data_IF_784278703030
#
_entry.id   IF_784278703030
#
_cell.length_a   1.000
_cell.length_b   1.000
_cell.length_c   1.000
_cell.angle_alpha   90.00
_cell.angle_beta   90.00
_cell.angle_gamma   90.00
#
_symmetry.space_group_name_H-M   'P 1'
#
loop_
_entity.id
_entity.type
_entity.pdbx_description
1 polymer ?
#
# COMPACT_ATOMS: atom_id res chain seq x y z
N UNK A 1 6.38 32.59 -19.85
CA UNK A 1 5.15 32.38 -18.54
C UNK A 1 4.35 31.60 -19.00
N UNK A 2 3.38 30.80 -18.56
CA UNK A 2 2.66 29.43 -18.32
C UNK A 2 1.54 30.76 -17.29
N UNK A 3 0.24 30.72 -17.72
CA UNK A 3 -0.48 31.52 -17.06
C UNK A 3 -0.84 30.39 -16.14
N UNK A 4 -0.60 30.22 -14.72
CA UNK A 4 -1.05 29.20 -13.52
C UNK A 4 -2.73 29.24 -13.91
N UNK A 5 -3.00 28.50 -14.70
CA UNK A 5 -4.48 27.82 -14.51
C UNK A 5 -4.57 26.60 -13.25
N UNK A 6 -5.43 27.22 -12.39
CA UNK A 6 -5.44 26.65 -11.31
C UNK A 6 -5.97 24.87 -11.85
N UNK A 7 -5.06 24.18 -11.21
CA UNK A 7 -5.54 22.43 -11.85
C UNK A 7 -6.65 22.69 -11.00
N UNK A 8 -7.67 21.61 -11.81
CA UNK A 8 -8.81 20.93 -10.61
C UNK A 8 -8.60 20.36 -9.74
N UNK A 9 -9.35 20.59 -8.36
CA UNK A 9 -9.10 19.62 -7.56
C UNK A 9 -10.03 17.94 -7.42
N UNK A 10 -9.40 16.94 -6.35
CA UNK A 10 -10.04 15.77 -6.58
C UNK A 10 -11.41 15.94 -6.29
N UNK A 11 -11.98 15.04 -7.49
CA UNK A 11 -13.57 14.90 -7.04
C UNK A 11 -14.42 13.91 -5.70
N UNK A 12 -14.80 14.37 -5.11
CA UNK A 12 -15.77 13.59 -3.72
C UNK A 12 -17.04 12.73 -4.46
N UNK A 13 -17.32 11.51 -4.04
CA UNK A 13 -18.36 10.91 -4.57
C UNK A 13 -18.99 10.26 -3.33
N UNK A 14 -20.15 10.75 -3.16
CA UNK A 14 -21.08 9.63 -2.71
C UNK A 14 -21.45 8.58 -3.36
N UNK A 15 -21.56 7.37 -3.38
CA UNK A 15 -21.78 6.37 -4.90
C UNK A 15 -21.44 7.18 -6.16
N UNK A 16 -22.38 7.19 -7.23
CA UNK A 16 -22.11 7.96 -8.25
C UNK A 16 -22.62 9.57 -8.30
N UNK A 17 -23.00 10.11 -7.08
CA UNK A 17 -23.23 11.15 -6.86
C UNK A 17 -22.00 12.53 -6.56
N UNK A 18 -21.43 13.19 -7.59
CA UNK A 18 -20.38 13.63 -6.86
C UNK A 18 -20.98 15.05 -6.16
N UNK A 19 -20.38 15.41 -4.49
CA UNK A 19 -20.69 15.88 -3.69
C UNK A 19 -20.25 17.01 -3.42
N UNK A 20 -18.68 17.32 -3.95
CA UNK A 20 -17.79 18.44 -3.64
C UNK A 20 -16.13 17.96 -4.44
N UNK A 21 -14.91 18.85 -4.14
CA UNK A 21 -13.77 18.45 -4.02
C UNK A 21 -13.25 18.74 -3.29
N UNK A 22 -11.89 17.57 -2.86
CA UNK A 22 -10.48 17.89 -2.22
C UNK A 22 -10.28 19.54 -1.64
N UNK A 23 -10.15 19.92 -0.69
CA UNK A 23 -9.66 21.53 -0.70
C UNK A 23 -10.57 22.32 -0.54
N UNK A 24 -11.94 22.42 -0.73
CA UNK A 24 -12.81 22.95 -1.68
C UNK A 24 -14.07 23.03 -0.24
N UNK A 25 -14.68 21.55 -0.68
CA UNK A 25 -16.01 21.31 0.29
C UNK A 25 -15.53 20.27 1.58
N UNK A 26 -14.32 19.89 1.37
CA UNK A 26 -13.65 19.11 1.85
C UNK A 26 -12.19 19.71 2.37
N UNK A 27 -12.41 20.58 3.37
CA UNK A 27 -11.26 21.39 3.70
C UNK A 27 -9.92 20.44 4.53
N UNK A 28 -8.91 20.47 4.08
CA UNK A 28 -7.85 19.95 4.55
C UNK A 28 -6.55 21.24 4.73
N UNK A 29 -6.54 21.70 5.85
CA UNK A 29 -5.67 22.87 6.84
C UNK A 29 -4.51 22.43 6.47
N UNK A 30 -3.51 22.96 5.28
CA UNK A 30 -2.11 22.16 5.19
C UNK A 30 -1.20 23.15 6.66
N UNK A 31 -2.02 24.13 6.77
CA UNK A 31 -1.15 24.80 7.71
C UNK A 31 -1.64 24.06 9.24
N UNK A 32 -1.86 24.06 9.95
CA UNK A 32 -2.66 23.28 10.58
C UNK A 32 -2.83 21.59 10.94
N UNK A 33 -3.02 21.03 9.83
CA UNK A 33 -3.16 19.79 9.61
C UNK A 33 -5.04 19.04 9.73
N UNK A 34 -5.58 20.13 10.13
CA UNK A 34 -6.98 20.38 10.35
C UNK A 34 -8.09 19.66 9.69
N UNK A 35 -8.62 18.62 9.49
CA UNK A 35 -9.89 18.11 8.63
C UNK A 35 -10.48 16.88 9.06
N UNK A 36 -11.63 17.18 8.72
CA UNK A 36 -12.81 16.19 9.48
C UNK A 36 -12.95 14.54 8.62
N UNK A 37 -12.18 14.74 7.72
CA UNK A 37 -12.51 13.48 6.21
C UNK A 37 -12.21 12.48 7.21
N UNK A 38 -11.59 12.38 7.94
CA UNK A 38 -11.54 10.73 8.69
C UNK A 38 -12.76 10.14 9.20
N UNK A 39 -13.31 11.59 9.41
CA UNK A 39 -14.87 11.56 11.01
C UNK A 39 -15.64 11.02 9.86
N UNK A 40 -16.00 12.03 8.83
CA UNK A 40 -16.40 11.54 7.75
C UNK A 40 -16.79 10.00 6.73
N UNK A 41 -15.53 9.49 6.20
CA UNK A 41 -15.14 8.04 6.41
C UNK A 41 -15.59 6.93 7.30
N UNK A 42 -15.38 7.43 8.30
CA UNK A 42 -15.94 6.43 9.66
C UNK A 42 -17.26 6.58 9.54
N UNK A 43 -17.99 7.41 9.07
CA UNK A 43 -19.25 7.72 9.26
C UNK A 43 -20.08 6.83 8.52
N UNK A 44 -19.45 7.33 7.39
CA UNK A 44 -19.99 6.20 5.94
C UNK A 44 -19.84 4.88 6.15
N UNK A 45 -18.75 4.81 6.50
CA UNK A 45 -18.74 3.42 6.73
C UNK A 45 -19.20 2.38 7.92
N UNK A 46 -19.55 3.30 8.80
CA UNK A 46 -20.85 2.94 9.82
C UNK A 46 -22.57 2.54 9.17
N UNK A 47 -22.83 3.81 8.46
CA UNK A 47 -23.57 3.79 7.94
C UNK A 47 -24.19 2.92 7.03
N UNK A 48 -23.09 2.38 6.09
CA UNK A 48 -23.27 1.48 5.12
C UNK A 48 -23.08 -0.18 6.15
N UNK A 49 -22.56 -0.24 7.00
CA UNK A 49 -22.68 -1.65 7.65
C UNK A 49 -23.87 -1.85 8.22
N UNK A 50 -24.72 -0.81 8.91
CA UNK A 50 -25.77 -0.50 9.96
C UNK A 50 -27.08 -0.96 8.58
N UNK A 51 -26.92 -0.35 7.05
CA UNK A 51 -28.00 -0.46 6.15
C UNK A 51 -27.99 -2.09 5.52
N UNK A 52 -26.83 -2.23 5.35
CA UNK A 52 -26.91 -3.69 5.06
C UNK A 52 -26.80 -5.08 5.75
N UNK A 53 -26.97 -4.71 7.24
CA UNK A 53 -26.87 -5.35 7.86
C UNK A 53 -28.73 -5.23 8.25
N UNK A 54 -29.25 -4.44 8.14
CA UNK A 54 -30.64 -4.53 8.55
C UNK A 54 -31.14 -4.80 7.06
N UNK A 55 -30.87 -4.90 6.16
CA UNK A 55 -31.47 -5.46 4.93
C UNK A 55 -30.76 -6.94 4.96
N UNK A 56 -30.25 -7.26 5.77
CA UNK A 56 -29.88 -8.71 5.31
C UNK A 56 -28.77 -9.16 4.39
N UNK A 57 -27.93 -8.36 4.39
CA UNK A 57 -27.21 -9.00 2.93
C UNK A 57 -25.86 -8.87 3.45
N UNK A 58 -25.07 -9.79 2.68
CA UNK A 58 -24.00 -9.52 2.76
C UNK A 58 -23.13 -8.29 2.18
N UNK A 59 -22.01 -7.73 2.99
CA UNK A 59 -21.53 -6.40 2.71
C UNK A 59 -19.83 -6.88 2.59
N UNK A 60 -19.51 -6.13 1.40
CA UNK A 60 -17.93 -5.61 1.21
C UNK A 60 -17.60 -4.30 1.62
N UNK A 61 -17.10 -3.79 2.39
CA UNK A 61 -16.44 -2.51 2.94
C UNK A 61 -15.11 -2.59 2.18
N UNK A 62 -14.90 -1.80 1.21
CA UNK A 62 -13.32 -1.21 1.60
C UNK A 62 -13.69 -0.22 1.89
N UNK A 63 -12.53 0.19 3.09
CA UNK A 63 -12.30 1.29 3.95
C UNK A 63 -11.14 1.72 3.48
N UNK A 64 -10.72 2.75 2.32
CA UNK A 64 -9.56 3.07 2.16
C UNK A 64 -9.30 4.48 2.35
N UNK A 65 -8.94 4.91 4.17
CA UNK A 65 -8.96 5.99 4.25
C UNK A 65 -7.29 6.59 4.34
N UNK A 66 -7.40 7.81 3.70
CA UNK A 66 -5.99 8.60 3.21
C UNK A 66 -5.23 9.32 4.26
N UNK A 67 -5.58 9.32 5.68
CA UNK A 67 -5.18 10.54 6.49
C UNK A 67 -3.78 10.86 7.18
N UNK A 68 -3.09 9.68 6.62
CA UNK A 68 -1.64 9.67 6.89
C UNK A 68 -0.87 9.83 5.66
N UNK A 69 -1.51 10.05 4.75
CA UNK A 69 -0.82 10.58 3.54
C UNK A 69 -0.17 12.17 3.27
N UNK A 70 0.81 12.23 3.33
CA UNK A 70 0.66 14.34 2.96
C UNK A 70 0.11 14.64 1.83
N UNK A 71 -0.10 15.68 2.31
CA UNK A 71 -0.07 16.08 3.84
C UNK A 71 -1.45 15.65 4.51
N UNK A 72 -0.50 15.20 5.60
CA UNK A 72 -1.40 14.54 6.54
C UNK A 72 -2.62 15.58 7.47
N UNK A 73 -3.38 14.89 7.67
CA UNK A 73 -4.72 15.77 8.95
C UNK A 73 -5.17 14.82 9.73
N UNK A 74 -5.84 15.26 10.68
CA UNK A 74 -6.54 14.67 11.58
C UNK A 74 -7.47 15.68 11.94
N UNK A 75 -8.59 15.44 12.59
CA UNK A 75 -10.16 16.05 13.31
C UNK A 75 -9.28 17.14 14.40
N UNK A 76 -10.39 17.69 14.86
CA UNK A 76 -9.91 19.20 16.19
C UNK A 76 -9.41 18.19 17.08
N UNK A 77 -10.26 17.00 17.37
CA UNK A 77 -10.10 16.23 18.44
C UNK A 77 -8.88 15.37 18.84
N UNK A 78 -8.31 15.66 17.62
CA UNK A 78 -6.78 14.43 17.82
C UNK A 78 -5.60 15.36 17.80
N UNK A 79 -5.88 16.72 16.57
CA UNK A 79 -4.51 17.36 16.91
C UNK A 79 -3.50 17.62 18.08
N UNK A 80 -2.87 17.71 18.38
CA UNK A 80 -1.66 17.75 19.20
C UNK A 80 -2.11 16.61 20.01
N UNK A 81 -2.55 15.74 19.85
CA UNK A 81 -2.63 14.19 21.43
C UNK A 81 -1.72 13.64 21.22
N UNK A 82 -1.25 13.09 20.11
CA UNK A 82 0.19 12.03 19.75
C UNK A 82 1.49 12.97 20.15
N UNK A 83 2.08 12.13 20.74
CA UNK A 83 4.08 12.16 20.59
C UNK A 83 5.00 12.45 19.21
N UNK A 84 3.90 11.73 18.53
CA UNK A 84 4.48 11.36 17.22
C UNK A 84 4.42 12.77 16.24
N UNK A 85 3.65 14.12 17.14
CA UNK A 85 3.50 14.71 15.76
C UNK A 85 2.61 14.63 14.72
N UNK A 86 1.78 15.21 13.94
CA UNK A 86 0.67 15.47 12.85
C UNK A 86 0.15 13.73 12.17
N UNK A 87 1.60 13.18 11.93
CA UNK A 87 1.32 11.78 11.39
C UNK A 87 0.63 10.98 12.37
N UNK A 88 1.51 11.39 13.71
CA UNK A 88 0.77 10.14 14.88
C UNK A 88 -0.80 10.88 15.16
N UNK A 89 -1.23 11.95 15.34
CA UNK A 89 -2.63 12.41 15.53
C UNK A 89 -3.78 12.00 14.00
N UNK A 90 -3.00 11.81 12.92
CA UNK A 90 -4.11 10.90 12.08
C UNK A 90 -4.44 9.40 12.72
N UNK A 91 -2.70 8.89 12.64
CA UNK A 91 -2.53 7.70 13.05
C UNK A 91 -3.45 7.00 14.47
N UNK A 92 -3.85 7.87 15.20
CA UNK A 92 -4.78 7.67 16.73
C UNK A 92 -6.14 7.99 16.14
N UNK A 93 -6.65 8.77 14.98
CA UNK A 93 -7.64 8.96 14.56
C UNK A 93 -8.28 7.55 13.73
N UNK A 94 -7.28 7.47 12.99
CA UNK A 94 -7.25 5.98 12.40
C UNK A 94 -7.95 4.67 13.40
N UNK A 95 -6.91 4.44 14.13
CA UNK A 95 -7.15 3.69 15.24
C UNK A 95 -8.42 3.56 15.98
N UNK A 96 -8.75 4.77 16.49
CA UNK A 96 -10.52 5.05 16.92
C UNK A 96 -11.04 4.51 16.16
N UNK A 97 -10.87 4.87 14.83
CA UNK A 97 -11.99 4.73 13.71
C UNK A 97 -12.41 3.14 13.20
N UNK A 98 -11.20 2.40 13.32
CA UNK A 98 -11.23 0.98 13.58
C UNK A 98 -11.79 0.66 14.89
N UNK A 99 -11.61 0.93 15.65
CA UNK A 99 -12.14 0.44 16.98
C UNK A 99 -13.60 0.90 16.87
N UNK A 100 -14.32 1.91 16.13
CA UNK A 100 -15.87 2.45 15.92
C UNK A 100 -16.46 1.34 15.25
N UNK A 101 -15.78 1.16 13.89
CA UNK A 101 -16.29 -0.36 13.64
C UNK A 101 -16.32 -1.73 13.88
N UNK A 102 -15.31 -2.04 14.74
CA UNK A 102 -15.49 -3.40 15.13
C UNK A 102 -16.21 -3.40 16.55
N UNK A 103 -16.51 -2.14 17.62
CA UNK A 103 -17.47 -2.21 18.34
C UNK A 103 -18.58 -2.00 17.36
N UNK A 104 -19.29 -1.61 16.43
CA UNK A 104 -20.64 -1.25 15.84
C UNK A 104 -20.83 -3.10 15.64
N UNK A 105 -19.76 -3.85 14.71
CA UNK A 105 -20.19 -5.14 14.54
C UNK A 105 -20.57 -5.60 15.12
N UNK A 106 -19.83 -5.86 16.49
CA UNK A 106 -20.18 -6.66 17.88
C UNK A 106 -21.41 -6.08 18.38
N UNK A 107 -21.96 -4.68 18.47
CA UNK A 107 -23.05 -4.22 18.78
C UNK A 107 -24.52 -4.89 18.34
N UNK A 108 -24.02 -4.84 17.08
CA UNK A 108 -24.93 -5.98 15.70
C UNK A 108 -25.13 -7.28 16.05
N UNK A 109 -24.57 -7.66 16.79
CA UNK A 109 -24.12 -9.20 16.89
C UNK A 109 -24.09 -9.98 15.19
N UNK A 110 -22.80 -9.06 14.51
CA UNK A 110 -22.49 -9.62 13.32
C UNK A 110 -20.88 -10.22 13.16
N UNK A 111 -20.48 -9.93 14.10
CA UNK A 111 -19.11 -9.63 14.69
C UNK A 111 -18.67 -11.49 14.25
N UNK A 112 -19.05 -12.25 13.99
CA UNK A 112 -18.77 -13.64 13.74
C UNK A 112 -18.98 -14.08 12.89
N UNK A 113 -19.64 -13.23 11.95
CA UNK A 113 -19.73 -13.62 10.55
C UNK A 113 -19.32 -12.16 9.25
N UNK A 114 -18.39 -11.66 10.53
CA UNK A 114 -17.75 -10.47 8.99
C UNK A 114 -15.82 -11.13 9.27
N UNK A 115 -15.49 -11.15 8.68
CA UNK A 115 -14.27 -11.37 8.42
C UNK A 115 -13.08 -9.72 8.04
N UNK A 116 -12.34 -9.55 8.78
CA UNK A 116 -11.70 -7.95 9.01
C UNK A 116 -10.40 -7.97 8.58
N UNK A 117 -9.71 -7.29 7.42
CA UNK A 117 -8.44 -7.68 7.40
C UNK A 117 -7.86 -6.04 7.30
N UNK A 118 -6.70 -5.52 8.14
CA UNK A 118 -5.67 -4.06 8.07
C UNK A 118 -4.75 -4.77 7.63
N UNK A 119 -4.68 -3.71 6.58
CA UNK A 119 -3.23 -3.65 6.29
C UNK A 119 -2.32 -2.31 5.62
N UNK A 120 -1.71 -2.09 4.91
CA UNK A 120 -1.34 -0.65 4.40
C UNK A 120 -1.09 -1.06 2.91
N UNK A 121 -0.79 0.13 1.94
CA UNK A 121 -0.61 -0.41 0.59
C UNK A 121 1.04 -0.06 0.26
N UNK A 122 1.66 0.71 1.03
CA UNK A 122 3.20 1.09 0.87
C UNK A 122 3.84 1.20 2.29
N UNK A 123 4.93 1.12 2.30
CA UNK A 123 5.78 1.77 3.71
C UNK A 123 5.75 2.94 3.61
N UNK A 124 6.49 2.87 4.73
CA UNK A 124 6.11 4.76 5.55
C UNK A 124 6.76 5.86 4.36
N UNK A 125 6.14 6.94 4.14
CA UNK A 125 7.08 7.92 2.84
C UNK A 125 7.98 8.85 3.62
N UNK A 126 9.22 8.40 4.04
CA UNK A 126 10.16 9.35 4.86
C UNK A 126 10.46 10.11 4.47
N UNK A 127 10.30 10.90 3.25
CA UNK A 127 10.34 11.79 2.31
C UNK A 127 9.47 12.80 2.93
N UNK A 128 8.41 13.00 3.44
CA UNK A 128 7.43 13.82 4.15
C UNK A 128 8.03 14.31 5.66
N UNK A 129 9.10 13.96 5.91
CA UNK A 129 9.48 14.44 7.07
C UNK A 129 9.52 13.81 8.63
N UNK A 130 9.86 14.09 9.90
CA UNK A 130 9.22 13.59 10.71
C UNK A 130 7.81 13.93 11.55
N UNK A 131 7.39 14.98 11.08
CA UNK A 131 6.39 15.43 11.53
C UNK A 131 5.28 14.53 10.63
N UNK A 132 5.43 14.77 9.37
CA UNK A 132 3.85 14.01 8.58
C UNK A 132 4.29 12.86 8.15
N UNK A 133 5.59 12.14 8.68
CA UNK A 133 6.21 10.72 7.96
C UNK A 133 5.66 9.39 8.91
N UNK A 134 5.20 8.15 8.93
CA UNK A 134 5.60 6.88 9.91
C UNK A 134 6.70 6.31 9.61
N UNK A 135 6.88 5.20 10.36
CA UNK A 135 8.25 4.65 10.78
C UNK A 135 7.89 3.17 10.10
N UNK A 136 9.33 2.46 9.68
CA UNK A 136 9.38 1.37 8.87
C UNK A 136 10.25 0.33 9.96
N UNK A 137 10.06 0.60 11.31
CA UNK A 137 10.56 -0.23 12.54
C UNK A 137 12.31 -0.66 12.13
N UNK A 138 12.43 -1.93 12.02
CA UNK A 138 13.99 -2.63 11.90
C UNK A 138 14.09 -2.64 9.95
N UNK A 139 13.12 -2.02 8.93
CA UNK A 139 13.41 -2.14 7.95
C UNK A 139 14.33 -1.44 7.20
N UNK A 140 14.98 -1.30 6.33
CA UNK A 140 15.42 -0.41 5.46
C UNK A 140 14.72 0.33 4.31
N UNK A 141 15.19 1.60 4.39
CA UNK A 141 14.27 2.43 3.57
C UNK A 141 13.20 2.62 3.73
N UNK A 142 12.04 3.51 3.00
CA UNK A 142 10.09 3.05 2.73
C UNK A 142 9.98 3.38 1.52
N UNK A 143 9.05 4.00 1.28
CA UNK A 143 8.09 4.43 -0.21
C UNK A 143 8.90 5.19 -0.98
N UNK A 144 8.53 4.55 -1.94
CA UNK A 144 9.05 4.15 -3.61
C UNK A 144 10.50 3.38 -3.99
N UNK A 145 10.84 2.22 -2.55
CA UNK A 145 11.92 1.17 -2.85
C UNK A 145 11.74 0.32 -2.91
N UNK A 146 12.19 -1.29 -3.06
CA UNK A 146 12.07 -2.31 -2.58
C UNK A 146 12.74 -3.40 -1.87
N UNK A 147 13.65 -2.49 -1.00
CA UNK A 147 14.05 -2.79 0.44
C UNK A 147 12.74 -3.38 1.34
N UNK A 148 12.80 -3.76 2.49
CA UNK A 148 11.73 -4.18 3.24
C UNK A 148 10.93 -3.20 4.05
N UNK A 149 11.36 -1.59 4.17
CA UNK A 149 10.77 -0.82 4.88
C UNK A 149 10.20 0.06 3.31
N UNK A 150 9.91 -0.55 2.38
CA UNK A 150 8.77 0.03 1.78
C UNK A 150 7.62 -0.71 0.99
N UNK A 151 7.93 -1.65 0.95
CA UNK A 151 6.58 -3.09 0.47
C UNK A 151 6.77 -4.01 2.00
N UNK A 152 6.79 -4.09 2.89
CA UNK A 152 6.20 -4.62 4.08
C UNK A 152 5.75 -4.09 5.03
N UNK A 153 4.42 -4.69 5.13
CA UNK A 153 3.72 -3.93 5.78
C UNK A 153 2.64 -4.39 7.24
N UNK A 154 2.24 -4.10 8.34
CA UNK A 154 1.58 -4.14 9.08
C UNK A 154 -0.21 -4.82 8.48
N UNK A 155 -0.02 -6.16 9.04
CA UNK A 155 -1.45 -7.15 8.64
C UNK A 155 -1.71 -7.86 9.77
N UNK A 156 -3.06 -7.78 9.89
CA UNK A 156 -3.97 -8.08 11.21
C UNK A 156 -4.92 -8.79 10.88
N UNK A 157 -5.67 -9.78 10.66
CA UNK A 157 -6.68 -10.65 10.66
C UNK A 157 -7.50 -10.71 11.39
N UNK A 158 -8.98 -10.56 11.86
CA UNK A 158 -9.83 -10.75 12.92
C UNK A 158 -11.16 -11.11 12.43
N UNK A 159 -11.90 -12.09 13.17
CA UNK A 159 -13.00 -13.13 12.65
C UNK A 159 -13.01 -13.61 14.23
N UNK A 160 -13.78 -12.96 15.14
CA UNK A 160 -14.25 -14.01 16.14
C UNK A 160 -14.97 -15.41 16.11
N UNK A 161 -14.76 -16.43 16.63
CA UNK A 161 -15.32 -17.47 16.51
C UNK A 161 -14.65 -18.69 15.43
N UNK A 162 -13.86 -17.78 14.52
CA UNK A 162 -13.04 -18.17 13.18
C UNK A 162 -11.33 -18.49 13.37
N UNK A 163 -10.82 -17.33 13.62
CA UNK A 163 -9.58 -17.15 13.48
C UNK A 163 -9.28 -17.34 15.13
N UNK A 164 -8.42 -17.67 15.39
CA UNK A 164 -7.78 -17.66 16.96
C UNK A 164 -6.88 -16.58 17.33
N UNK A 165 -7.47 -16.25 19.01
CA UNK A 165 -7.15 -14.95 19.02
C UNK A 165 -5.54 -15.17 19.55
N UNK A 166 -5.38 -13.57 19.24
CA UNK A 166 -3.89 -13.39 20.10
C UNK A 166 -2.54 -14.45 19.08
N UNK A 167 -3.03 -14.89 18.12
CA UNK A 167 -2.25 -15.78 17.32
C UNK A 167 -1.08 -14.88 16.06
N UNK A 168 0.33 -15.22 15.52
CA UNK A 168 1.08 -14.94 15.04
C UNK A 168 1.79 -15.60 14.10
N UNK A 169 1.51 -15.28 12.62
CA UNK A 169 1.81 -16.47 11.32
C UNK A 169 2.70 -15.77 10.88
N UNK A 170 3.97 -16.98 10.49
CA UNK A 170 5.21 -16.27 9.68
C UNK A 170 4.69 -16.94 7.92
N UNK A 171 3.51 -17.20 7.53
CA UNK A 171 3.17 -17.07 6.23
C UNK A 171 3.87 -15.98 5.93
N UNK A 172 4.41 -16.18 4.75
CA UNK A 172 4.22 -14.91 3.36
C UNK A 172 3.36 -14.53 3.01
N UNK A 173 2.77 -13.43 3.19
CA UNK A 173 1.30 -12.75 2.65
C UNK A 173 1.47 -11.89 1.64
N UNK A 174 0.75 -11.81 0.45
CA UNK A 174 0.65 -10.49 -0.23
C UNK A 174 -0.46 -9.82 -0.24
N UNK A 175 -0.55 -8.67 -0.29
CA UNK A 175 -1.78 -7.91 -0.87
C UNK A 175 -3.03 -8.45 -1.10
N UNK A 176 -2.24 -9.26 -2.88
CA UNK A 176 -3.06 -9.76 -3.70
C UNK A 176 -3.80 -10.96 -3.09
N UNK A 177 -3.37 -11.67 -2.29
CA UNK A 177 -4.04 -12.52 -1.42
C UNK A 177 -5.12 -12.19 -1.15
N UNK A 178 -5.43 -11.03 -0.59
CA UNK A 178 -6.67 -10.14 0.17
C UNK A 178 -8.06 -10.54 -1.38
N UNK A 179 -7.72 -10.52 -2.32
CA UNK A 179 -8.33 -10.81 -3.49
C UNK A 179 -8.90 -12.70 -3.37
N UNK A 180 -7.99 -13.20 -3.52
CA UNK A 180 -8.13 -14.88 -3.70
C UNK A 180 -8.92 -15.49 -2.55
N UNK A 181 -8.74 -14.92 -1.09
CA UNK A 181 -9.02 -15.32 -0.38
C UNK A 181 -10.53 -14.47 -0.29
N UNK A 182 -11.26 -13.58 -0.22
CA UNK A 182 -12.30 -12.92 -0.13
C UNK A 182 -12.81 -13.50 -1.26
N UNK A 183 -12.76 -14.19 -2.64
CA UNK A 183 -13.21 -14.78 -2.97
C UNK A 183 -13.75 -16.62 -2.35
N UNK A 184 -12.41 -17.09 -2.32
CA UNK A 184 -12.68 -18.30 -0.97
C UNK A 184 -13.64 -17.96 0.26
N UNK A 185 -13.60 -16.74 0.65
CA UNK A 185 -14.71 -16.64 1.63
C UNK A 185 -16.22 -16.89 1.73
N UNK A 186 -16.50 -15.96 0.15
CA UNK A 186 -17.71 -15.87 -0.53
C UNK A 186 -18.15 -16.99 -1.25
N UNK A 187 -17.17 -18.59 -1.29
CA UNK A 187 -17.76 -19.28 -2.08
C UNK A 187 -18.02 -18.91 -3.51
N UNK A 188 -16.93 -18.06 -4.15
CA UNK A 188 -17.02 -17.82 -5.63
C UNK A 188 -15.57 -17.75 -5.99
N UNK A 189 -16.04 -18.99 -7.51
CA UNK A 189 -14.42 -19.26 -7.91
C UNK A 189 -13.98 -18.41 -8.40
N UNK A 190 -12.69 -18.21 -8.36
CA UNK A 190 -11.42 -17.42 -9.16
C UNK A 190 -11.76 -17.43 -10.83
N UNK A 191 -11.60 -16.23 -11.35
CA UNK A 191 -11.03 -16.40 -12.83
C UNK A 191 -10.18 -17.85 -13.83
N UNK A 192 -10.28 -18.32 -14.06
CA UNK A 192 -9.37 -19.39 -14.94
C UNK A 192 -8.83 -18.92 -15.97
N UNK A 193 -8.99 -17.59 -16.96
CA UNK A 193 -9.08 -17.09 -17.88
C UNK A 193 -7.24 -16.39 -17.94
N UNK A 194 -6.97 -16.38 -16.70
CA UNK A 194 -5.33 -15.76 -16.17
C UNK A 194 -4.78 -16.52 -15.15
N UNK A 195 -3.39 -16.19 -15.53
CA UNK A 195 -3.03 -16.47 -13.99
C UNK A 195 -3.13 -15.39 -12.92
N UNK A 196 -3.72 -16.02 -11.51
CA UNK A 196 -3.57 -15.46 -10.29
C UNK A 196 -2.11 -15.39 -9.33
N UNK A 197 -1.80 -14.44 -8.86
CA UNK A 197 -0.73 -14.09 -8.21
C UNK A 197 -1.00 -14.20 -6.66
N UNK A 198 -2.46 -13.88 -6.21
CA UNK A 198 -3.33 -14.06 -5.14
C UNK A 198 -3.32 -15.80 -4.77
N UNK A 199 -2.98 -16.39 -3.31
CA UNK A 199 -3.20 -16.85 -3.09
C UNK A 199 -4.67 -17.07 -1.63
N UNK A 200 -5.00 -18.49 -1.78
CA UNK A 200 -6.02 -18.42 -0.66
C UNK A 200 -5.40 -18.52 0.87
N UNK A 201 -5.47 -17.39 1.60
CA UNK A 201 -5.08 -18.09 2.84
C UNK A 201 -5.83 -18.18 3.92
N UNK A 202 -7.36 -18.79 3.88
CA UNK A 202 -8.70 -19.94 4.31
C UNK A 202 -7.61 -20.54 5.16
N UNK A 203 -6.54 -21.82 4.24
CA UNK A 203 -6.13 -22.59 5.54
C UNK A 203 -4.98 -22.55 6.32
N UNK A 204 -4.52 -21.16 6.10
CA UNK A 204 -3.33 -20.44 7.22
C UNK A 204 -4.30 -19.61 8.48
N UNK A 205 -5.44 -18.94 8.05
CA UNK A 205 -6.08 -18.34 8.96
C UNK A 205 -7.46 -19.34 9.53
N UNK A 206 -8.09 -19.93 9.54
CA UNK A 206 -8.74 -20.81 9.57
C UNK A 206 -8.48 -22.26 10.40
N UNK A 207 -7.66 -23.03 9.18
CA UNK A 207 -7.47 -24.32 9.60
C UNK A 207 -6.32 -24.65 10.65
N UNK A 208 -5.85 -23.83 11.02
CA UNK A 208 -4.46 -23.44 12.00
C UNK A 208 -3.48 -24.38 11.35
N UNK A 209 -3.33 -24.32 10.04
CA UNK A 209 -2.57 -25.43 9.34
C UNK A 209 -0.58 -24.52 9.88
N UNK A 210 0.00 -25.57 10.80
CA UNK A 210 1.48 -25.00 10.74
C UNK A 210 2.00 -24.95 10.02
N UNK A 211 1.61 -26.00 8.47
CA UNK A 211 2.50 -25.51 7.01
C UNK A 211 2.33 -24.41 6.68
N UNK A 212 3.35 -23.94 6.42
CA UNK A 212 3.53 -22.55 5.39
C UNK A 212 3.52 -23.22 4.02
N UNK A 213 2.40 -22.05 3.26
CA UNK A 213 2.63 -22.58 1.96
C UNK A 213 3.94 -21.77 1.79
N UNK A 214 4.71 -22.38 0.65
CA UNK A 214 5.86 -22.19 0.48
C UNK A 214 5.74 -21.28 -1.12
N UNK A 215 5.84 -19.72 -0.79
CA UNK A 215 5.42 -19.02 -2.07
C UNK A 215 6.33 -18.26 -2.20
N UNK A 216 6.68 -17.61 -3.20
CA UNK A 216 7.67 -16.64 -3.24
C UNK A 216 7.07 -15.20 -3.43
N UNK A 217 7.62 -14.26 -2.84
CA UNK A 217 7.14 -12.55 -2.97
C UNK A 217 8.11 -11.93 -3.98
N UNK A 218 7.63 -11.36 -5.26
CA UNK A 218 8.30 -10.39 -6.04
C UNK A 218 8.05 -9.07 -5.96
N UNK A 219 9.29 -8.24 -6.21
CA UNK A 219 9.44 -6.80 -5.74
C UNK A 219 9.36 -6.21 -6.90
N UNK A 220 8.38 -5.43 -7.51
CA UNK A 220 8.72 -4.53 -8.82
C UNK A 220 9.29 -3.37 -8.55
N UNK A 221 9.91 -2.68 -9.17
CA UNK A 221 9.33 -1.29 -9.27
C UNK A 221 9.91 -0.74 -11.10
N UNK A 222 8.46 -0.05 -11.49
CA UNK A 222 7.97 -0.07 -12.81
C UNK A 222 8.26 -1.68 -13.82
N UNK A 223 8.66 -1.71 -14.44
CA UNK A 223 9.12 -2.59 -15.57
C UNK A 223 10.03 -4.09 -15.00
N UNK A 224 10.68 -3.23 -13.84
CA UNK A 224 11.78 -4.17 -12.94
C UNK A 224 11.73 -5.59 -11.69
N UNK A 225 11.60 -6.30 -12.39
CA UNK A 225 11.73 -7.39 -11.16
C UNK A 225 13.24 -7.48 -10.55
N UNK A 226 12.79 -5.90 -9.51
CA UNK A 226 13.95 -5.51 -8.20
C UNK A 226 14.75 -7.11 -7.57
N UNK A 227 14.05 -7.85 -6.87
CA UNK A 227 14.08 -8.69 -6.06
C UNK A 227 13.46 -9.51 -5.55
N UNK A 228 13.36 -11.12 -5.31
CA UNK A 228 12.54 -12.01 -4.78
C UNK A 228 12.98 -12.40 -3.67
N UNK A 229 11.67 -12.76 -2.68
CA UNK A 229 11.78 -13.33 -1.61
C UNK A 229 11.74 -14.92 -1.26
N UNK A 230 12.00 -15.85 -0.96
CA UNK A 230 12.03 -16.81 -0.64
C UNK A 230 12.15 -17.83 0.75
N UNK A 231 11.31 -17.74 1.62
CA UNK A 231 11.36 -18.22 2.73
C UNK A 231 11.93 -16.86 3.59
N UNK A 232 12.92 -16.88 4.16
CA UNK A 232 13.78 -16.17 4.92
C UNK A 232 15.01 -15.58 4.09
N UNK A 233 15.05 -15.80 2.93
CA UNK A 233 16.16 -15.36 2.16
C UNK A 233 15.31 -14.20 0.61
N UNK A 234 16.29 -13.06 0.85
CA UNK A 234 15.44 -12.78 -0.55
C UNK A 234 17.14 -11.58 -1.19
N UNK A 235 16.74 -11.82 -2.54
CA UNK A 235 17.83 -11.34 -3.09
C UNK A 235 17.15 -10.58 -4.24
N UNK A 236 18.39 -9.33 -4.35
CA UNK A 236 18.21 -8.22 -5.34
C UNK A 236 19.09 -8.33 -6.32
N UNK A 237 18.10 -8.40 -7.37
CA UNK A 237 18.96 -8.68 -8.92
C UNK A 237 18.77 -6.98 -9.34
N UNK A 238 18.51 -6.24 -8.62
CA UNK A 238 18.75 -4.69 -8.78
C UNK A 238 18.57 -4.15 -7.87
N UNK A 239 19.19 -2.91 -7.69
CA UNK A 239 19.19 -2.25 -6.75
C UNK A 239 18.78 -0.58 -6.89
N UNK A 240 18.06 0.46 -5.99
CA UNK A 240 18.09 2.05 -6.61
C UNK A 240 17.52 2.34 -5.15
N UNK A 241 17.59 3.63 -4.81
CA UNK A 241 17.07 4.26 -4.37
C UNK A 241 16.38 5.73 -5.21
N UNK A 242 16.99 6.60 -4.74
CA UNK A 242 16.92 7.71 -5.84
C UNK A 242 17.96 7.99 -6.89
N UNK A 243 17.83 8.73 -8.07
CA UNK A 243 18.94 9.92 -8.86
C UNK A 243 19.48 10.39 -7.56
N UNK A 244 20.87 10.43 -8.10
CA UNK A 244 21.78 12.12 -7.67
C UNK A 244 20.50 12.69 -7.34
N UNK A 245 20.24 13.16 -8.78
CA UNK A 245 19.63 14.83 -8.89
C UNK A 245 18.35 14.66 -7.87
N UNK A 246 17.73 13.80 -7.35
CA UNK A 246 16.87 13.89 -6.61
C UNK A 246 17.47 13.91 -5.42
N UNK A 247 18.78 13.04 -4.80
CA UNK A 247 19.15 13.51 -3.60
C UNK A 247 19.79 14.65 -3.15
N UNK A 248 20.35 14.94 -4.16
CA UNK A 248 20.88 16.51 -4.07
C UNK A 248 19.68 17.72 -3.46
N UNK A 249 18.64 17.89 -4.91
CA UNK A 249 17.66 18.24 -4.54
C UNK A 249 16.77 17.76 -2.69
N UNK A 250 17.26 17.44 -2.05
CA UNK A 250 16.76 16.64 -0.59
C UNK A 250 15.94 15.73 -0.33
N UNK A 251 15.35 15.10 -1.21
CA UNK A 251 15.17 14.23 -1.58
C UNK A 251 15.48 12.56 -1.06
N UNK A 252 15.20 12.38 -0.20
CA UNK A 252 15.97 10.87 0.66
C UNK A 252 14.54 9.86 1.17
N UNK A 253 14.67 8.65 0.65
CA UNK A 253 13.78 7.81 0.76
C UNK A 253 14.50 6.70 1.95
N UNK A 254 16.10 6.80 2.35
CA UNK A 254 16.28 5.70 3.26
C UNK A 254 17.19 7.21 4.28
N UNK A 255 16.50 8.22 4.97
CA UNK A 255 17.28 8.93 5.91
C UNK A 255 18.10 8.40 6.79
N UNK A 256 19.44 8.85 7.49
CA UNK A 256 20.07 8.22 8.33
C UNK A 256 20.44 6.99 8.19
N UNK A 257 19.87 6.38 6.86
CA UNK A 257 20.51 5.09 6.32
C UNK A 257 21.25 4.49 5.28
N UNK A 258 22.03 4.33 5.21
CA UNK A 258 23.25 3.92 4.00
C UNK A 258 24.26 2.77 4.33
N UNK A 259 23.81 1.78 3.43
CA UNK A 259 24.70 0.07 3.14
C UNK A 259 25.06 0.60 2.27
N UNK A 260 26.63 0.33 2.13
CA UNK A 260 27.67 -0.12 1.21
C UNK A 260 27.24 -0.88 0.15
N UNK A 261 27.12 -0.36 -0.86
CA UNK A 261 26.63 -0.69 -2.23
C UNK A 261 25.29 -1.72 -2.21
N UNK A 262 24.12 -1.55 -1.59
CA UNK A 262 23.18 -1.97 -1.58
C UNK A 262 22.06 -0.52 -1.45
N UNK A 263 22.27 0.37 -1.30
CA UNK A 263 21.60 1.92 -1.11
C UNK A 263 22.23 2.16 -1.70
N UNK A 264 21.78 2.38 -3.56
CA UNK A 264 22.67 3.33 -4.16
C UNK A 264 21.82 4.60 -4.86
N UNK A 265 22.80 5.48 -5.34
CA UNK A 265 21.53 6.35 -6.10
C UNK A 265 21.85 5.94 -7.79
N UNK A 266 22.27 5.28 -8.10
CA UNK A 266 22.56 4.68 -9.52
C UNK A 266 21.55 3.08 -9.51
N UNK A 267 20.48 2.73 -10.57
CA UNK A 267 20.09 1.97 -10.54
C UNK A 267 21.31 0.59 -11.23
N UNK A 268 21.44 -0.27 -10.28
CA UNK A 268 22.26 -1.11 -10.26
C UNK A 268 22.06 -2.27 -10.68
N UNK A 269 22.80 -2.91 -11.70
CA UNK A 269 22.07 -4.10 -11.92
C UNK A 269 23.27 -5.52 -11.09
N UNK A 270 22.81 -6.04 -10.65
CA UNK A 270 23.17 -7.40 -9.72
C UNK A 270 22.65 -8.81 -10.50
N UNK A 271 21.94 -9.28 -11.48
CA UNK A 271 21.35 -10.25 -12.32
C UNK A 271 22.25 -11.27 -12.37
N UNK A 272 23.28 -11.30 -12.48
CA UNK A 272 25.06 -12.23 -12.91
C UNK A 272 24.92 -13.00 -11.34
N UNK A 273 25.08 -11.58 -10.52
CA UNK A 273 25.21 -12.19 -8.80
C UNK A 273 24.14 -11.70 -8.02
N UNK A 274 23.61 -11.65 -7.54
CA UNK A 274 21.79 -10.94 -7.14
C UNK A 274 22.69 -11.20 -5.44
N UNK A 275 22.46 -9.87 -4.94
CA UNK A 275 22.89 -9.09 -3.51
C UNK A 275 21.74 -10.12 -2.39
N UNK A 276 22.12 -11.64 -1.76
CA UNK A 276 21.25 -12.19 -1.01
C UNK A 276 21.57 -11.81 0.51
N UNK A 277 19.92 -11.63 0.72
CA UNK A 277 20.21 -11.37 2.20
C UNK A 277 19.31 -12.76 3.29
N UNK A 278 19.36 -12.94 4.21
CA UNK A 278 18.56 -13.84 5.14
C UNK A 278 17.58 -12.78 6.08
N UNK A 279 16.63 -12.34 6.33
CA UNK A 279 15.87 -11.72 6.68
C UNK A 279 15.43 -11.81 8.03
N UNK A 280 15.52 -13.09 8.36
CA UNK A 280 15.25 -13.06 10.06
C UNK A 280 16.48 -12.93 10.60
N UNK A 281 17.42 -13.31 10.21
CA UNK A 281 18.68 -12.63 11.15
C UNK A 281 19.65 -11.32 10.42
N UNK A 282 19.41 -10.85 9.48
CA UNK A 282 19.51 -9.36 8.83
C UNK A 282 17.83 -8.93 8.35
N UNK A 283 17.17 -8.31 9.26
CA UNK A 283 15.49 -7.62 8.75
C UNK A 283 15.94 -6.55 8.18
N UNK A 284 17.02 -5.57 8.44
CA UNK A 284 17.75 -4.51 8.01
C UNK A 284 18.48 -4.28 6.82
N UNK A 285 18.37 -5.56 5.75
CA UNK A 285 18.91 -6.09 5.13
C UNK A 285 20.89 -4.75 4.90
N UNK A 286 21.36 -5.36 5.93
CA UNK A 286 22.84 -5.12 6.28
C UNK A 286 24.08 -5.39 5.62
N UNK A 287 23.61 -6.64 5.92
CA UNK A 287 24.63 -7.73 5.64
C UNK A 287 24.29 -8.91 4.39
N UNK A 288 25.03 -8.39 3.16
CA UNK A 288 24.76 -9.38 2.34
C UNK A 288 25.63 -10.80 2.50
N UNK A 289 25.60 -11.83 2.00
CA UNK A 289 25.53 -13.21 2.25
C UNK A 289 27.23 -13.29 1.38
N UNK A 290 27.98 -13.53 1.70
CA UNK A 290 28.89 -13.99 0.39
C UNK A 290 28.75 -14.83 -0.31
N UNK A 291 29.53 -14.54 -1.67
CA UNK A 291 29.17 -15.23 -2.55
C UNK A 291 29.58 -16.53 -2.81
N UNK A 292 31.10 -16.71 -2.07
CA UNK A 292 31.48 -18.07 -2.13
C UNK A 292 31.12 -18.76 -1.12
N UNK A 293 30.41 -18.45 0.03
CA UNK A 293 29.27 -19.60 1.19
C UNK A 293 28.82 -20.44 0.49
N UNK A 294 28.24 -21.69 0.94
CA UNK A 294 27.83 -22.58 0.49
C UNK A 294 26.10 -21.94 0.59
N UNK A 295 25.66 -21.49 1.48
CA UNK A 295 24.81 -20.95 2.02
C UNK A 295 23.91 -20.20 1.15
N UNK A 296 24.77 -18.79 0.12
CA UNK A 296 24.59 -18.39 -1.07
C UNK A 296 24.50 -18.81 -2.08
N UNK A 297 25.09 -20.10 -2.07
CA UNK A 297 24.43 -20.59 -3.61
C UNK A 297 23.63 -21.97 -3.70
N UNK A 298 23.59 -22.56 -2.53
CA UNK A 298 22.31 -22.63 -2.30
C UNK A 298 20.68 -22.21 -2.08
N UNK A 299 21.22 -20.81 -1.70
CA UNK A 299 19.71 -20.21 -1.71
C UNK A 299 19.72 -19.32 -3.30
N UNK A 300 20.40 -18.91 -4.44
CA UNK A 300 20.51 -19.44 -5.46
C UNK A 300 20.05 -19.91 -6.12
N UNK A 301 20.58 -21.33 -6.10
CA UNK A 301 20.21 -22.26 -6.83
C UNK A 301 18.59 -22.25 -6.74
N UNK A 302 17.80 -22.12 -6.10
CA UNK A 302 16.85 -22.20 -5.07
C UNK A 302 15.18 -21.12 -5.91
N UNK A 303 16.24 -19.67 -5.86
CA UNK A 303 15.35 -18.69 -6.13
C UNK A 303 15.33 -18.17 -7.93
N UNK A 304 16.61 -19.07 -8.05
CA UNK A 304 16.61 -19.00 -9.62
C UNK A 304 15.76 -19.32 -10.84
N UNK A 305 15.22 -20.57 -10.11
CA UNK A 305 13.80 -21.42 -10.88
C UNK A 305 13.01 -20.55 -10.81
N UNK A 306 12.80 -20.08 -9.52
CA UNK A 306 11.26 -19.33 -9.03
C UNK A 306 11.22 -18.01 -9.89
N UNK A 307 12.64 -17.53 -10.41
CA UNK A 307 12.38 -16.23 -11.36
C UNK A 307 12.42 -16.68 -12.85
N UNK A 308 13.30 -17.59 -13.40
CA UNK A 308 12.93 -18.27 -14.07
C UNK A 308 11.49 -18.76 -14.56
N UNK A 309 10.79 -19.39 -13.73
CA UNK A 309 9.25 -20.45 -14.33
C UNK A 309 8.76 -18.84 -13.77
N UNK A 310 8.58 -17.77 -13.17
CA UNK A 310 7.74 -16.33 -13.37
C UNK A 310 8.04 -15.89 -14.51
N UNK A 311 9.27 -15.13 -15.38
CA UNK A 311 9.75 -14.13 -16.07
C UNK A 311 8.79 -15.09 -17.18
N UNK A 312 8.97 -16.86 -17.65
CA UNK A 312 8.42 -17.16 -18.80
C UNK A 312 7.43 -17.40 -18.71
N UNK A 313 6.33 -17.34 -18.07
CA UNK A 313 5.27 -17.46 -17.84
C UNK A 313 4.62 -15.86 -18.00
N UNK A 314 5.23 -14.77 -17.39
CA UNK A 314 5.21 -13.62 -17.35
C UNK A 314 4.88 -12.89 -19.27
N UNK A 315 3.52 -12.52 -19.13
CA UNK A 315 3.22 -11.78 -20.64
C UNK A 315 2.88 -10.04 -20.17
N UNK A 316 3.66 -9.24 -20.16
CA UNK A 316 3.61 -7.82 -19.67
C UNK A 316 2.49 -7.27 -20.14
N UNK A 317 1.27 -7.08 -19.49
CA UNK A 317 0.54 -6.21 -20.10
C UNK A 317 0.62 -5.01 -21.18
N UNK A 318 0.21 -4.20 -21.23
CA UNK A 318 0.41 -2.64 -22.18
C UNK A 318 0.39 -1.59 -20.96
N UNK A 319 1.57 -1.11 -21.20
CA UNK A 319 1.68 0.15 -19.84
C UNK A 319 0.80 1.20 -19.80
N UNK A 320 -0.10 1.51 -18.97
CA UNK A 320 -1.26 2.41 -18.98
C UNK A 320 -0.63 3.92 -18.27
N UNK A 321 0.40 3.69 -17.47
CA UNK A 321 1.15 5.18 -17.12
C UNK A 321 2.06 5.62 -18.08
N UNK A 322 2.23 5.55 -19.07
CA UNK A 322 3.30 6.10 -20.24
C UNK A 322 2.76 7.52 -20.53
N UNK A 323 1.63 7.40 -20.84
CA UNK A 323 1.00 8.79 -21.30
C UNK A 323 -0.48 9.88 -20.65
N UNK A 324 0.14 11.20 -20.23
CA UNK A 324 -0.53 12.42 -19.49
C UNK A 324 -0.79 13.23 -20.17
N UNK A 325 -2.44 13.58 -20.07
CA UNK A 325 -2.91 15.01 -20.67
C UNK A 325 -3.31 15.77 -19.65
N UNK A 326 -3.32 16.86 -19.64
CA UNK A 326 -3.83 18.05 -18.59
C UNK A 326 -5.60 18.27 -19.05
N UNK A 327 -5.94 17.56 -20.11
CA UNK A 327 -7.60 17.83 -19.97
C UNK A 327 -7.97 16.83 -19.68
N UNK A 328 -7.49 15.44 -19.77
CA UNK A 328 -8.15 14.68 -19.08
C UNK A 328 -8.58 14.38 -17.07
N UNK A 329 -7.65 15.53 -16.27
CA UNK A 329 -7.87 16.05 -15.35
C UNK A 329 -9.31 16.14 -15.40
N UNK A 330 -9.60 16.24 -13.78
CA UNK A 330 -10.99 16.46 -13.51
C UNK A 330 -11.47 17.50 -13.73
N UNK A 331 -11.76 17.85 -14.78
CA UNK A 331 -12.35 19.46 -14.94
C UNK A 331 -13.83 19.26 -14.71
N UNK A 332 -14.41 18.60 -15.34
CA UNK A 332 -15.93 18.55 -15.69
C UNK A 332 -16.49 17.14 -15.16
N UNK A 333 -16.15 16.91 -14.18
CA UNK A 333 -16.13 15.10 -13.47
C UNK A 333 -18.37 15.24 -13.59
N UNK A 334 -18.44 13.72 -13.99
CA UNK A 334 -19.98 13.31 -14.01
C UNK A 334 -20.53 13.83 -12.54
N UNK A 335 -21.87 15.27 -12.38
CA UNK A 335 -22.31 15.47 -11.43
C UNK A 335 -21.73 17.32 -11.20
N UNK A 336 -20.84 17.32 -11.49
CA UNK A 336 -20.36 18.75 -11.74
C UNK A 336 -21.54 19.60 -11.81
N UNK A 337 -22.13 19.45 -13.29
CA UNK A 337 -22.96 20.51 -13.58
C UNK A 337 -24.35 20.78 -12.49
N UNK A 338 -25.00 19.81 -11.31
CA UNK A 338 -26.06 20.24 -10.92
C UNK A 338 -25.42 20.79 -9.44
N UNK A 339 -24.09 20.76 -9.29
CA UNK A 339 -23.07 21.53 -8.29
C UNK A 339 -23.01 22.96 -8.60
N UNK A 340 -22.54 23.09 -10.09
CA UNK A 340 -22.08 24.69 -10.34
C UNK A 340 -20.60 24.48 -10.53
N UNK A 341 -20.30 23.35 -10.45
CA UNK A 341 -18.69 23.34 -10.58
C UNK A 341 -17.97 22.45 -11.87
N UNK A 342 -18.54 22.42 -12.54
CA UNK A 342 -17.54 22.39 -14.27
C UNK A 342 -16.75 23.24 -14.52
N UNK A 343 -15.53 23.44 -14.93
CA UNK A 343 -14.52 23.65 -14.90
C UNK A 343 -14.05 23.66 -16.34
N UNK A 344 -13.50 24.60 -17.16
CA UNK A 344 -13.44 25.03 -18.78
C UNK A 344 -12.08 23.49 -18.92
N UNK A 345 -12.63 22.75 -19.84
CA UNK A 345 -11.54 21.52 -19.95
C UNK A 345 -10.34 22.63 -21.18
N UNK A 346 -9.19 22.59 -21.13
CA UNK A 346 -8.35 22.96 -21.55
C UNK A 346 -8.09 22.13 -22.70
N UNK A 347 -7.71 22.73 -23.71
CA UNK A 347 -7.31 21.58 -25.10
C UNK A 347 -6.47 20.61 -25.23
N UNK A 348 -6.70 19.43 -25.45
CA UNK A 348 -6.15 18.30 -25.13
C UNK A 348 -4.80 18.05 -25.79
N UNK A 349 -3.52 17.48 -25.66
CA UNK A 349 -2.29 17.49 -26.37
C UNK A 349 -1.46 16.68 -25.28
N UNK A 350 -1.99 15.08 -25.84
CA UNK A 350 -1.33 14.03 -24.93
C UNK A 350 0.52 14.16 -25.13
N UNK A 351 1.14 13.48 -23.59
CA UNK A 351 2.40 13.32 -23.97
C UNK A 351 3.15 12.44 -22.81
N UNK A 352 4.50 11.73 -23.14
CA UNK A 352 4.82 11.12 -22.42
C UNK A 352 4.55 11.77 -20.63
N UNK A 353 4.44 10.96 -20.16
CA UNK A 353 4.51 11.36 -18.43
C UNK A 353 6.04 11.61 -18.27
N UNK A 354 6.44 12.61 -17.46
CA UNK A 354 7.66 12.56 -16.84
C UNK A 354 7.38 11.91 -15.56
N UNK A 355 7.88 10.85 -15.05
CA UNK A 355 8.17 10.16 -14.22
C UNK A 355 9.24 10.41 -13.32
N UNK A 356 9.37 10.76 -12.13
CA UNK A 356 11.16 10.67 -11.42
C UNK A 356 10.97 9.32 -11.17
N UNK A 357 12.59 8.96 -11.58
CA UNK A 357 13.19 7.71 -11.63
C UNK A 357 12.16 6.42 -12.67
#
# INVERSE_FOLDING_TARGET
MVRCTKLPNIPVYNNSEMVGRYYEEFKIDRKTGESNLTQMYLQEGLDFILRQTEAHRPFFLYWAADATHAPVYASKRFLGQSQRGRYGDAVMELDYSVGQILSLLQNLGVENNTFVFFTSDNGAALTSGPNESGSNGPFLCGKETTFEGGMREPAIAWWPGHIKEGTVSFQLANVMDLFTTGLALAGISPPDDRTLDGLDLTPVLLKRSHTLQNRPIFYYRGNELMAVRLGQYKAHYWTWSNSWEEFKSGINFCPGQEVPGVTTHEQKEHTMQPIIFHLGRDPGEKFPIRVTTKEYQDVLSRISLVVESHKKTLVPGIPQLNMCDVAVMNWAPAGCEKLGKCLKVPKSGPWKCEWPH
#
